data_IF_576802123712
#
_entry.id   IF_576802123712
#
_cell.length_a   1.000
_cell.length_b   1.000
_cell.length_c   1.000
_cell.angle_alpha   90.00
_cell.angle_beta   90.00
_cell.angle_gamma   90.00
#
_symmetry.space_group_name_H-M   'P 1'
#
loop_
_entity.id
_entity.type
_entity.pdbx_description
1 polymer ?
#
# COMPACT_ATOMS: atom_id res chain seq x y z
N UNK A 1 1.36 -53.79 35.10
CA UNK A 1 0.78 -53.98 33.49
C UNK A 1 0.57 -53.02 32.80
N UNK A 2 1.39 -53.67 31.97
CA UNK A 2 1.97 -53.32 30.54
C UNK A 2 0.62 -52.91 29.95
N UNK A 3 0.30 -51.90 28.87
CA UNK A 3 0.20 -51.94 27.61
C UNK A 3 0.18 -51.04 26.70
N UNK A 4 1.40 -51.61 25.62
CA UNK A 4 1.94 -51.05 24.41
C UNK A 4 0.72 -50.02 23.61
N UNK A 5 0.67 -49.19 23.49
CA UNK A 5 -0.25 -48.72 21.58
C UNK A 5 0.81 -48.53 20.64
N UNK A 6 1.09 -48.75 19.98
CA UNK A 6 1.94 -48.64 18.34
C UNK A 6 1.11 -47.52 17.48
N UNK A 7 2.33 -46.80 17.06
CA UNK A 7 2.01 -45.51 16.32
C UNK A 7 2.13 -45.90 14.58
N UNK A 8 0.91 -45.86 14.29
CA UNK A 8 0.84 -46.09 12.61
C UNK A 8 1.66 -44.25 11.80
N UNK A 9 2.54 -45.03 11.65
CA UNK A 9 2.99 -43.71 10.60
C UNK A 9 2.25 -44.03 8.90
N UNK A 10 1.12 -42.82 8.49
CA UNK A 10 0.71 -43.27 7.29
C UNK A 10 1.77 -42.37 6.11
N UNK A 11 2.33 -43.15 5.69
CA UNK A 11 2.65 -42.22 4.23
C UNK A 11 2.06 -42.02 3.12
N UNK A 12 2.26 -40.77 2.82
CA UNK A 12 1.25 -40.40 2.03
C UNK A 12 2.32 -39.86 0.86
N UNK A 13 1.96 -40.76 -0.43
CA UNK A 13 3.03 -41.38 -1.39
C UNK A 13 2.60 -39.44 -2.66
N UNK A 14 3.87 -39.30 -2.70
CA UNK A 14 4.39 -38.13 -3.98
C UNK A 14 3.53 -38.97 -5.65
N UNK A 15 2.44 -38.62 -5.80
CA UNK A 15 2.05 -39.28 -7.14
C UNK A 15 3.19 -37.98 -8.30
N UNK A 16 4.01 -38.31 -9.09
CA UNK A 16 4.59 -37.49 -10.43
C UNK A 16 3.93 -38.13 -11.44
N UNK A 17 2.95 -36.81 -12.01
CA UNK A 17 2.20 -36.78 -12.64
C UNK A 17 3.62 -36.62 -14.06
N UNK A 18 3.89 -37.06 -14.96
CA UNK A 18 5.20 -37.10 -16.07
C UNK A 18 3.84 -36.78 -17.26
N UNK A 19 4.20 -35.52 -17.90
CA UNK A 19 3.41 -35.42 -19.06
C UNK A 19 4.69 -35.76 -19.86
N UNK A 20 4.56 -36.94 -20.95
CA UNK A 20 5.22 -36.96 -21.92
C UNK A 20 4.37 -36.19 -23.18
N UNK A 21 5.29 -34.62 -24.11
CA UNK A 21 5.35 -34.19 -25.37
C UNK A 21 5.43 -34.80 -26.39
N UNK A 22 5.30 -35.63 -26.94
CA UNK A 22 5.57 -36.36 -27.74
C UNK A 22 5.68 -35.26 -29.07
N UNK A 23 6.36 -34.49 -29.29
CA UNK A 23 6.52 -33.58 -30.70
C UNK A 23 7.57 -33.63 -31.57
N UNK A 24 6.91 -34.25 -32.49
CA UNK A 24 8.08 -34.56 -34.03
C UNK A 24 7.77 -33.19 -34.41
N UNK A 25 9.09 -32.31 -34.49
CA UNK A 25 9.71 -32.04 -35.59
C UNK A 25 10.89 -31.47 -35.92
N UNK A 26 11.15 -31.75 -37.29
CA UNK A 26 12.34 -31.89 -37.69
C UNK A 26 12.76 -30.42 -37.79
N UNK A 27 13.95 -30.74 -37.09
CA UNK A 27 14.89 -29.44 -37.21
C UNK A 27 16.09 -29.64 -38.88
N UNK A 28 16.04 -28.15 -39.11
CA UNK A 28 17.14 -28.18 -40.23
C UNK A 28 18.64 -27.63 -39.63
N UNK A 29 19.01 -28.61 -39.71
CA UNK A 29 20.67 -28.66 -39.35
C UNK A 29 21.50 -27.16 -40.13
N UNK A 30 21.40 -26.69 -39.25
CA UNK A 30 22.40 -25.41 -39.14
C UNK A 30 23.61 -25.45 -38.93
N UNK A 31 24.69 -25.52 -39.81
CA UNK A 31 26.24 -25.43 -40.02
C UNK A 31 27.32 -24.38 -39.61
N UNK A 32 27.13 -24.15 -38.24
CA UNK A 32 27.73 -23.15 -38.18
C UNK A 32 29.32 -23.41 -37.81
N UNK A 33 29.65 -22.46 -39.41
CA UNK A 33 31.35 -21.89 -39.50
C UNK A 33 32.00 -21.04 -39.08
N UNK A 34 31.89 -20.70 -37.94
CA UNK A 34 32.48 -20.00 -37.22
C UNK A 34 32.40 -19.81 -35.54
N UNK A 35 33.50 -19.46 -35.26
CA UNK A 35 33.50 -19.64 -33.47
C UNK A 35 32.76 -18.21 -32.86
N UNK A 36 31.80 -18.48 -32.28
CA UNK A 36 31.09 -17.54 -31.92
C UNK A 36 31.57 -17.25 -30.44
N UNK A 37 32.02 -15.59 -30.02
CA UNK A 37 32.90 -15.81 -28.87
C UNK A 37 32.03 -16.24 -27.81
N UNK A 38 32.88 -16.38 -26.96
CA UNK A 38 31.81 -16.98 -24.80
C UNK A 38 31.04 -15.91 -24.71
N UNK A 39 31.59 -14.62 -24.70
CA UNK A 39 30.75 -13.15 -24.63
C UNK A 39 29.10 -12.90 -25.36
N UNK A 40 29.52 -13.37 -26.50
CA UNK A 40 28.43 -13.42 -27.37
C UNK A 40 27.33 -14.27 -26.72
N UNK A 41 27.57 -15.70 -26.77
CA UNK A 41 26.50 -16.59 -26.55
C UNK A 41 26.45 -16.30 -25.16
N UNK A 42 27.04 -15.26 -23.97
CA UNK A 42 25.99 -15.67 -22.16
C UNK A 42 25.33 -14.33 -22.73
N UNK A 43 25.75 -13.16 -23.37
CA UNK A 43 24.64 -12.26 -23.73
C UNK A 43 23.24 -12.67 -24.56
N UNK A 44 23.26 -13.52 -25.16
CA UNK A 44 22.00 -14.04 -25.91
C UNK A 44 21.41 -15.16 -24.70
N UNK A 45 21.87 -15.79 -24.14
CA UNK A 45 21.54 -16.93 -23.21
C UNK A 45 20.42 -15.55 -22.27
N UNK A 46 21.43 -14.76 -21.61
CA UNK A 46 20.97 -14.01 -20.63
C UNK A 46 20.05 -13.16 -21.22
N UNK A 47 19.18 -12.63 -22.47
CA UNK A 47 18.38 -11.80 -23.07
C UNK A 47 17.14 -13.31 -23.11
N UNK A 48 17.64 -14.41 -23.73
CA UNK A 48 16.46 -15.43 -23.87
C UNK A 48 16.05 -15.81 -22.63
N UNK A 49 16.71 -16.19 -21.23
CA UNK A 49 16.28 -16.10 -19.78
C UNK A 49 15.62 -14.84 -20.20
N UNK A 50 16.10 -13.71 -19.90
CA UNK A 50 15.32 -12.48 -19.22
C UNK A 50 13.84 -12.19 -20.09
N UNK A 51 13.94 -12.98 -21.47
CA UNK A 51 12.49 -13.11 -22.24
C UNK A 51 11.50 -14.68 -21.73
N UNK A 52 12.19 -14.94 -21.34
CA UNK A 52 11.19 -16.37 -20.30
C UNK A 52 10.85 -16.41 -18.99
N UNK A 53 11.92 -15.28 -18.52
CA UNK A 53 11.68 -14.97 -17.04
C UNK A 53 10.04 -13.66 -17.06
N UNK A 54 9.97 -13.05 -18.45
CA UNK A 54 8.18 -12.36 -18.24
C UNK A 54 7.16 -13.35 -17.90
N UNK A 55 6.91 -14.12 -16.65
CA UNK A 55 6.53 -14.57 -16.19
C UNK A 55 4.75 -13.67 -15.83
N UNK A 56 4.04 -13.58 -17.39
CA UNK A 56 2.84 -13.06 -17.31
C UNK A 56 2.11 -13.55 -15.39
N UNK A 57 1.84 -12.39 -15.18
CA UNK A 57 1.70 -12.47 -13.95
C UNK A 57 0.24 -13.14 -13.94
N UNK A 58 -0.77 -13.44 -13.49
CA UNK A 58 -1.70 -14.32 -13.07
C UNK A 58 -2.45 -12.54 -13.51
N UNK A 59 -4.12 -12.82 -14.20
CA UNK A 59 -4.48 -11.36 -14.80
C UNK A 59 -5.35 -10.25 -13.75
N UNK A 60 -5.49 -11.29 -12.09
CA UNK A 60 -5.72 -11.05 -11.08
C UNK A 60 -4.70 -10.11 -10.92
N UNK A 61 -3.46 -9.93 -10.92
CA UNK A 61 -2.21 -9.59 -10.22
C UNK A 61 -2.07 -7.97 -11.17
N UNK A 62 -2.28 -8.32 -12.35
CA UNK A 62 -2.33 -7.06 -13.25
C UNK A 62 -3.32 -5.97 -13.01
N UNK A 63 -3.91 -6.73 -13.17
CA UNK A 63 -5.31 -5.95 -12.51
C UNK A 63 -4.54 -5.37 -11.18
N UNK A 64 -4.81 -5.76 -10.19
CA UNK A 64 -4.46 -5.23 -8.92
C UNK A 64 -3.35 -4.23 -8.86
N UNK A 65 -2.15 -4.68 -9.98
CA UNK A 65 -1.41 -3.70 -10.15
C UNK A 65 -1.53 -2.31 -10.88
N UNK A 66 -2.32 -2.55 -11.50
CA UNK A 66 -2.72 -1.66 -12.56
C UNK A 66 -3.84 -0.35 -11.38
N UNK A 67 -4.92 -0.84 -10.76
CA UNK A 67 -5.41 -0.52 -9.90
C UNK A 67 -4.81 0.42 -8.56
N UNK A 68 -3.76 0.08 -8.36
CA UNK A 68 -2.50 1.17 -7.62
C UNK A 68 -1.50 2.16 -8.33
N UNK A 69 -1.71 2.35 -9.64
CA UNK A 69 -1.09 3.26 -10.76
C UNK A 69 -1.92 4.31 -10.12
N UNK A 70 -1.12 5.55 -9.66
CA UNK A 70 -1.64 7.08 -9.71
C UNK A 70 -1.90 7.47 -11.52
N UNK A 71 -3.09 8.35 -11.91
CA UNK A 71 -3.07 9.09 -12.59
C UNK A 71 -1.99 9.95 -13.20
N UNK A 72 -1.21 10.04 -14.41
CA UNK A 72 -0.25 11.09 -14.55
C UNK A 72 -0.66 12.44 -14.28
N UNK A 73 -2.48 12.76 -14.10
CA UNK A 73 -3.13 14.42 -14.05
C UNK A 73 -2.93 14.62 -12.26
N UNK A 74 -2.22 13.69 -11.81
CA UNK A 74 -2.03 13.88 -10.67
C UNK A 74 -0.84 13.63 -10.12
N UNK A 75 0.17 13.42 -10.45
CA UNK A 75 1.29 13.22 -10.26
C UNK A 75 2.08 14.61 -10.12
N UNK A 76 2.84 14.58 -8.72
CA UNK A 76 3.30 15.99 -8.98
C UNK A 76 2.65 17.14 -8.43
N UNK A 77 1.18 17.03 -7.69
CA UNK A 77 0.23 17.78 -7.39
C UNK A 77 -0.04 17.37 -5.86
N UNK A 78 -0.61 18.74 -5.23
CA UNK A 78 -1.23 18.97 -3.84
C UNK A 78 -2.38 18.36 -3.98
N UNK A 79 -2.79 16.92 -3.26
CA UNK A 79 -4.34 16.92 -3.36
C UNK A 79 -4.94 17.19 -2.00
N UNK A 80 -6.29 17.63 -1.69
CA UNK A 80 -6.49 17.88 -0.48
C UNK A 80 -8.08 17.02 -0.31
N UNK A 81 -9.06 17.30 -1.80
CA UNK A 81 -10.11 16.43 -1.68
C UNK A 81 -10.11 15.88 -3.73
N UNK A 82 -10.78 15.15 -3.96
CA UNK A 82 -10.79 14.49 -5.33
C UNK A 82 -12.17 14.51 -5.30
N UNK A 83 -12.38 15.38 -6.69
CA UNK A 83 -14.31 15.11 -6.89
C UNK A 83 -14.28 13.74 -7.49
N UNK A 84 -14.92 13.19 -7.33
CA UNK A 84 -15.29 11.53 -7.85
C UNK A 84 -15.93 12.18 -9.15
N UNK A 85 -15.98 11.45 -10.44
CA UNK A 85 -16.06 11.44 -11.83
C UNK A 85 -17.62 11.27 -11.81
N UNK A 86 -18.40 10.57 -10.67
CA UNK A 86 -19.71 10.29 -10.86
C UNK A 86 -19.98 10.48 -9.97
N UNK A 87 -21.72 10.90 -9.37
CA UNK A 87 -22.52 11.27 -8.41
C UNK A 87 -22.38 10.31 -7.76
N UNK A 88 -21.15 9.42 -7.38
CA UNK A 88 -20.88 8.49 -6.04
C UNK A 88 -20.69 8.75 -4.97
N UNK A 89 -21.01 8.68 -3.56
CA UNK A 89 -20.38 9.50 -2.61
C UNK A 89 -19.48 8.57 -2.29
N UNK A 90 -18.02 8.62 -2.46
CA UNK A 90 -17.53 8.18 -2.17
C UNK A 90 -16.29 9.02 -1.10
N UNK A 91 -15.91 7.93 -0.12
CA UNK A 91 -15.11 8.84 0.74
C UNK A 91 -13.73 8.09 0.96
N UNK A 92 -12.22 8.71 1.46
CA UNK A 92 -11.03 7.97 1.58
C UNK A 92 -10.79 8.56 2.90
N UNK A 93 -10.62 7.53 3.91
CA UNK A 93 -10.08 7.11 4.97
C UNK A 93 -8.82 6.89 5.16
N UNK A 94 -7.86 7.83 5.67
CA UNK A 94 -6.27 7.78 5.86
C UNK A 94 -6.11 7.40 7.04
N UNK A 95 -4.86 6.79 7.40
CA UNK A 95 -4.14 7.12 8.63
C UNK A 95 -2.53 6.93 8.63
N UNK A 96 -2.30 8.00 9.50
CA UNK A 96 -1.24 8.36 9.81
C UNK A 96 -0.40 7.57 10.82
N UNK A 97 1.00 7.69 10.92
CA UNK A 97 1.99 7.64 11.75
C UNK A 97 2.78 5.97 12.10
N UNK A 98 1.36 5.01 11.27
CA UNK A 98 2.18 3.30 11.72
C UNK A 98 3.27 3.35 10.58
N UNK A 99 3.09 1.64 10.86
CA UNK A 99 2.53 0.74 11.84
C UNK A 99 3.49 0.54 12.99
N UNK A 100 1.92 0.63 14.14
CA UNK A 100 2.07 0.53 15.60
C UNK A 100 1.69 -0.94 16.05
N UNK A 101 1.92 -1.62 16.60
CA UNK A 101 1.46 -2.89 17.34
C UNK A 101 0.72 -2.81 17.77
N UNK A 102 -0.13 -2.47 18.83
CA UNK A 102 -1.26 -2.62 19.01
C UNK A 102 -2.44 -1.67 18.32
N UNK A 103 -2.52 -0.56 17.82
CA UNK A 103 -3.76 0.22 17.43
C UNK A 103 -3.83 -0.19 15.73
N UNK A 104 -2.64 -0.31 15.25
CA UNK A 104 -2.80 -0.59 13.47
C UNK A 104 -3.57 -2.52 13.80
N UNK A 105 -3.00 -3.14 14.39
CA UNK A 105 -3.83 -4.46 14.29
C UNK A 105 -5.05 -4.27 14.58
N UNK A 106 -5.75 -3.53 15.71
CA UNK A 106 -7.17 -3.39 16.17
C UNK A 106 -7.98 -2.79 15.03
N UNK A 107 -7.61 -1.85 14.30
CA UNK A 107 -7.62 -0.78 13.13
C UNK A 107 -8.07 -2.04 11.92
N UNK A 108 -7.37 -2.59 11.86
CA UNK A 108 -7.19 -3.97 11.10
C UNK A 108 -8.81 -5.21 11.07
N UNK A 109 -8.27 -5.31 12.15
CA UNK A 109 -9.54 -5.88 12.57
C UNK A 109 -10.80 -5.47 12.02
N UNK A 110 -11.07 -4.47 12.91
CA UNK A 110 -12.55 -3.10 12.42
C UNK A 110 -12.27 -3.09 11.07
N UNK A 111 -11.22 -2.49 10.01
CA UNK A 111 -11.46 -2.31 8.97
C UNK A 111 -12.04 -3.89 8.24
N UNK A 112 -11.75 -5.04 8.38
CA UNK A 112 -11.97 -6.34 7.60
C UNK A 112 -13.13 -6.34 8.16
N UNK A 113 -13.57 -6.28 9.56
CA UNK A 113 -15.29 -7.23 10.08
C UNK A 113 -15.96 -5.79 8.81
N UNK A 114 -16.07 -4.96 8.46
CA UNK A 114 -16.63 -4.35 7.79
C UNK A 114 -16.64 -4.21 6.28
N UNK A 115 -15.65 -4.73 6.03
CA UNK A 115 -15.36 -4.77 4.29
C UNK A 115 -14.89 -3.44 3.94
N UNK A 116 -13.91 -2.93 4.82
CA UNK A 116 -13.18 -1.21 4.28
C UNK A 116 -12.03 -1.37 4.03
N UNK A 117 -11.34 -0.47 2.75
CA UNK A 117 -10.16 -0.17 2.73
C UNK A 117 -9.80 1.02 2.83
N UNK A 118 -8.61 1.18 3.20
CA UNK A 118 -8.30 2.39 3.34
C UNK A 118 -6.39 2.90 3.24
N UNK A 119 -6.57 3.97 2.62
CA UNK A 119 -4.59 3.92 2.54
C UNK A 119 -4.04 4.63 4.11
N UNK A 120 -2.79 3.84 4.39
CA UNK A 120 -2.07 4.35 5.53
C UNK A 120 -0.45 5.19 5.15
N UNK A 121 -0.19 5.96 5.88
CA UNK A 121 1.12 6.75 5.46
C UNK A 121 1.91 6.66 6.41
N UNK A 122 2.88 5.68 6.32
CA UNK A 122 3.54 5.48 7.18
C UNK A 122 5.03 5.74 7.48
N UNK A 123 5.44 5.97 8.54
CA UNK A 123 7.22 6.58 8.95
C UNK A 123 7.74 5.51 9.00
N UNK A 124 8.83 5.97 8.39
CA UNK A 124 9.80 4.49 8.09
C UNK A 124 10.48 4.07 9.53
N UNK A 125 10.82 5.14 10.74
CA UNK A 125 10.90 4.25 11.52
C UNK A 125 10.36 3.76 12.19
N UNK A 126 8.97 3.53 12.31
CA UNK A 126 8.01 2.99 12.82
C UNK A 126 7.85 1.22 11.75
N UNK A 127 7.82 1.74 10.63
CA UNK A 127 8.11 0.54 9.49
C UNK A 127 9.14 -0.18 10.28
N UNK A 128 10.23 0.00 9.85
CA UNK A 128 11.48 -0.73 10.16
C UNK A 128 11.40 -1.25 11.50
N UNK A 129 10.68 -0.79 13.00
CA UNK A 129 10.47 -1.72 13.80
C UNK A 129 9.12 -2.76 13.54
N UNK A 130 8.10 -2.68 12.66
CA UNK A 130 6.71 -3.66 12.53
C UNK A 130 6.79 -4.28 11.44
N UNK A 131 7.74 -4.72 10.47
CA UNK A 131 7.84 -5.24 9.31
C UNK A 131 6.46 -6.13 9.02
N UNK A 132 5.50 -6.83 10.07
CA UNK A 132 4.90 -8.30 9.87
C UNK A 132 3.75 -7.33 10.05
N UNK A 133 3.69 -6.46 10.66
CA UNK A 133 2.17 -5.75 10.45
C UNK A 133 2.47 -5.00 9.32
N UNK A 134 2.99 -3.89 8.73
CA UNK A 134 2.94 -3.80 7.52
C UNK A 134 2.62 -5.04 6.19
N UNK A 135 3.46 -5.93 6.28
CA UNK A 135 2.94 -6.91 5.61
C UNK A 135 1.60 -7.44 5.05
N UNK A 136 1.12 -7.46 6.82
CA UNK A 136 -0.43 -7.88 6.84
C UNK A 136 -1.26 -7.05 6.25
N UNK A 137 -1.08 -5.45 6.50
CA UNK A 137 -1.70 -4.56 6.27
C UNK A 137 -1.98 -4.39 4.80
N UNK A 138 -0.84 -4.95 3.76
CA UNK A 138 -0.89 -4.65 2.36
C UNK A 138 -1.68 -5.96 1.83
N UNK A 139 -1.27 -7.72 2.82
CA UNK A 139 -1.72 -8.72 2.34
C UNK A 139 -3.61 -8.34 2.61
N UNK A 140 -4.07 -7.76 4.03
CA UNK A 140 -5.37 -7.41 3.59
C UNK A 140 -5.89 -6.48 2.38
N UNK A 141 -5.32 -5.82 1.31
CA UNK A 141 -5.78 -4.61 0.71
C UNK A 141 -5.53 -3.32 0.67
N UNK A 142 -5.20 -2.78 1.65
CA UNK A 142 -5.03 -1.51 2.15
C UNK A 142 -3.68 -1.16 1.24
N UNK A 143 -3.84 0.70 1.02
CA UNK A 143 -3.24 1.18 -0.54
C UNK A 143 -2.28 1.53 1.05
N UNK A 144 -0.83 2.34 0.70
CA UNK A 144 0.17 2.34 1.18
C UNK A 144 0.57 3.51 0.54
N UNK A 145 1.18 5.01 1.77
CA UNK A 145 1.77 5.96 1.24
C UNK A 145 2.77 6.00 2.01
N UNK A 146 3.89 6.95 2.18
CA UNK A 146 4.79 7.79 2.71
C UNK A 146 4.77 8.74 3.30
N UNK A 147 5.39 8.56 4.77
CA UNK A 147 5.25 9.50 5.71
C UNK A 147 6.50 10.29 6.27
N UNK A 148 7.42 10.48 5.67
CA UNK A 148 8.72 10.32 5.95
C UNK A 148 9.48 9.47 6.71
N UNK A 149 11.33 9.43 7.21
CA UNK A 149 11.47 8.47 7.51
C UNK A 149 11.03 8.68 9.31
N UNK A 150 11.93 10.78 9.89
CA UNK A 150 11.93 10.49 10.98
C UNK A 150 10.58 11.58 11.22
N UNK A 151 9.69 11.56 11.03
CA UNK A 151 8.41 12.92 10.85
C UNK A 151 8.46 13.77 11.52
N UNK A 152 10.07 14.24 10.98
CA UNK A 152 10.54 15.75 11.37
C UNK A 152 9.47 17.02 10.74
N UNK A 153 9.66 18.05 11.75
CA UNK A 153 8.75 19.16 11.04
C UNK A 153 9.69 19.99 10.68
N UNK A 154 11.00 20.32 10.78
CA UNK A 154 11.97 21.59 10.82
C UNK A 154 12.12 21.31 8.78
N UNK A 155 12.32 22.82 9.15
CA UNK A 155 12.96 23.17 7.61
C UNK A 155 13.99 22.40 7.17
N UNK A 156 14.39 21.52 5.91
CA UNK A 156 14.81 20.76 5.29
C UNK A 156 15.94 20.96 4.11
N UNK A 157 16.80 20.85 3.81
CA UNK A 157 17.23 20.68 2.37
C UNK A 157 16.80 19.45 1.62
N UNK A 158 17.27 19.75 0.07
CA UNK A 158 16.58 18.77 -0.93
C UNK A 158 17.58 17.66 -0.19
N UNK A 159 18.73 17.41 0.03
CA UNK A 159 19.40 16.31 0.01
C UNK A 159 18.69 15.58 1.91
N UNK A 160 18.18 16.39 2.59
CA UNK A 160 17.62 15.55 3.68
C UNK A 160 16.10 15.41 3.10
N UNK A 161 15.65 15.97 2.33
CA UNK A 161 14.28 15.41 2.13
C UNK A 161 14.23 14.19 1.57
N UNK A 162 15.33 14.17 0.97
CA UNK A 162 15.54 12.99 -0.52
C UNK A 162 15.66 11.85 0.95
N UNK A 163 16.64 11.91 1.99
CA UNK A 163 16.90 11.07 2.80
C UNK A 163 15.50 10.39 3.53
N UNK A 164 15.04 11.28 3.69
CA UNK A 164 13.36 10.98 4.57
C UNK A 164 12.66 10.33 3.50
N UNK A 165 12.64 10.51 2.43
CA UNK A 165 11.48 10.38 1.52
C UNK A 165 11.91 8.88 0.98
N UNK A 166 12.54 8.63 0.21
CA UNK A 166 13.70 8.03 0.05
C UNK A 166 13.75 6.57 0.09
N UNK A 167 14.35 6.97 1.91
CA UNK A 167 14.78 5.85 2.59
C UNK A 167 13.77 4.88 3.16
N UNK A 168 12.23 5.96 2.99
CA UNK A 168 11.28 5.31 3.43
C UNK A 168 10.33 4.45 2.46
N UNK A 169 10.54 4.97 0.94
CA UNK A 169 10.00 4.51 -0.36
C UNK A 169 10.59 2.90 -0.20
N UNK A 170 12.00 3.10 -0.18
CA UNK A 170 12.91 1.82 -0.63
C UNK A 170 12.21 0.81 0.75
N UNK A 171 12.32 1.26 2.07
CA UNK A 171 11.69 0.24 3.07
C UNK A 171 10.42 -0.09 2.62
N UNK A 172 9.68 0.18 2.28
CA UNK A 172 8.32 -0.15 2.01
C UNK A 172 7.96 -1.19 0.43
N UNK A 173 8.84 -0.94 -0.41
CA UNK A 173 8.76 -1.70 -1.16
C UNK A 173 9.84 -2.64 -0.80
N UNK A 174 11.06 -3.14 0.19
CA UNK A 174 11.75 -4.09 0.54
C UNK A 174 10.94 -4.69 1.22
N UNK A 175 9.90 -4.37 2.36
CA UNK A 175 9.11 -5.23 3.17
C UNK A 175 7.89 -5.66 2.54
N UNK A 176 7.11 -4.78 1.24
CA UNK A 176 5.44 -4.97 0.90
C UNK A 176 5.82 -5.38 -0.61
N UNK A 177 6.47 -5.02 -1.30
CA UNK A 177 6.45 -5.28 -3.27
C UNK A 177 6.08 -4.10 -3.33
N UNK A 178 5.27 -3.29 -2.22
CA UNK A 178 4.75 -2.11 -3.27
C UNK A 178 5.65 -0.76 -3.76
N UNK A 179 5.38 -0.30 -4.59
CA UNK A 179 5.72 0.90 -4.79
C UNK A 179 5.26 1.98 -4.82
N UNK A 180 5.53 2.99 -3.78
CA UNK A 180 4.05 3.84 -3.69
C UNK A 180 4.85 5.30 -4.27
N UNK A 181 3.37 5.89 -4.77
CA UNK A 181 4.05 7.32 -5.39
C UNK A 181 3.06 8.17 -4.43
N UNK A 182 2.87 8.00 -3.35
CA UNK A 182 1.84 8.51 -2.46
C UNK A 182 2.55 8.98 -1.56
N UNK A 183 2.92 10.70 -0.97
CA UNK A 183 3.81 11.18 -0.19
C UNK A 183 2.46 12.10 0.82
N UNK A 184 2.35 11.80 2.10
CA UNK A 184 2.22 13.11 3.24
C UNK A 184 3.04 13.58 3.81
N UNK A 185 3.06 14.94 4.34
CA UNK A 185 4.53 15.59 5.08
C UNK A 185 3.67 15.62 6.22
N UNK A 186 4.04 15.47 7.44
CA UNK A 186 4.26 15.83 8.86
C UNK A 186 3.64 16.90 8.98
N UNK A 187 3.03 16.59 9.46
CA UNK A 187 1.99 18.04 9.83
C UNK A 187 1.18 18.66 8.72
N UNK A 188 1.49 18.31 7.52
CA UNK A 188 0.60 18.81 6.52
C UNK A 188 1.59 20.04 6.23
N UNK A 189 2.91 20.11 6.33
CA UNK A 189 3.94 20.78 6.04
C UNK A 189 4.34 20.85 4.95
N UNK A 190 3.70 22.11 3.71
CA UNK A 190 4.22 22.16 2.63
C UNK A 190 5.28 23.11 1.87
N UNK A 191 6.01 23.73 3.14
CA UNK A 191 6.90 24.67 2.94
C UNK A 191 8.40 24.15 3.46
N UNK A 192 8.57 23.01 4.29
CA UNK A 192 9.84 22.54 4.94
C UNK A 192 10.57 21.57 4.00
N UNK A 193 10.72 21.80 2.61
CA UNK A 193 11.32 21.24 1.94
C UNK A 193 10.92 19.80 1.03
N UNK A 194 9.80 19.28 2.13
CA UNK A 194 9.40 17.70 1.74
C UNK A 194 8.57 17.56 0.73
N UNK A 195 7.88 18.63 0.75
CA UNK A 195 6.35 18.27 -0.66
C UNK A 195 6.85 18.75 -1.48
N UNK A 196 8.08 19.93 -1.94
CA UNK A 196 9.12 20.46 -3.23
C UNK A 196 9.72 18.54 -3.54
N UNK A 197 10.70 18.24 -2.56
CA UNK A 197 11.10 17.48 -3.09
C UNK A 197 10.37 15.81 -3.55
N UNK A 198 9.09 15.57 -2.80
CA UNK A 198 8.43 14.58 -3.38
C UNK A 198 7.41 14.81 -4.64
N UNK A 199 7.08 16.27 -4.81
CA UNK A 199 6.90 16.73 -6.35
C UNK A 199 7.50 16.24 -7.45
N UNK A 200 9.23 16.67 -7.02
CA UNK A 200 9.96 16.64 -7.87
C UNK A 200 10.45 15.37 -8.79
N UNK A 201 10.16 14.20 -7.88
CA UNK A 201 9.75 12.56 -7.87
C UNK A 201 8.09 12.57 -8.06
N UNK A 202 7.89 13.18 -8.87
CA UNK A 202 6.73 12.90 -9.33
C UNK A 202 5.16 11.98 -8.31
N UNK A 203 5.55 12.25 -6.89
CA UNK A 203 4.65 12.13 -5.96
C UNK A 203 3.09 12.66 -6.27
N UNK A 204 2.02 12.06 -5.91
CA UNK A 204 0.97 13.05 -5.47
C UNK A 204 1.39 13.39 -3.62
N UNK A 205 1.08 14.93 -3.50
CA UNK A 205 1.21 15.27 -1.87
C UNK A 205 -0.92 14.72 -1.81
N UNK A 206 -0.33 14.36 -0.94
CA UNK A 206 -1.89 13.70 -0.58
C UNK A 206 -1.94 14.30 1.20
N UNK A 207 -3.15 15.39 0.95
CA UNK A 207 -2.99 15.88 1.92
C UNK A 207 -5.37 15.54 2.84
N UNK A 208 -5.56 16.49 3.16
CA UNK A 208 -7.16 16.36 3.77
C UNK A 208 -7.90 17.20 3.79
N UNK A 209 -9.04 17.01 3.70
CA UNK A 209 -9.97 18.03 3.66
C UNK A 209 -11.37 18.09 4.83
N UNK A 210 -11.05 16.95 5.39
CA UNK A 210 -11.43 16.42 6.70
C UNK A 210 -10.69 15.72 7.66
N UNK A 211 -10.85 16.51 9.16
CA UNK A 211 -10.09 15.39 10.34
C UNK A 211 -10.76 14.79 11.23
N UNK A 212 -10.77 13.94 12.19
CA UNK A 212 -11.32 13.26 12.50
C UNK A 212 -10.94 14.53 13.94
N UNK A 213 -9.57 15.24 14.06
CA UNK A 213 -9.71 15.40 15.37
C UNK A 213 -8.89 14.82 16.45
N UNK A 214 -8.12 13.46 16.16
CA UNK A 214 -7.74 12.35 16.99
C UNK A 214 -6.43 12.64 17.76
N UNK A 215 -6.07 13.82 17.42
CA UNK A 215 -4.53 14.21 17.86
C UNK A 215 -5.04 15.28 19.49
N UNK A 216 -6.07 15.50 19.11
CA UNK A 216 -7.08 16.34 20.71
C UNK A 216 -6.36 15.23 21.88
N UNK A 217 -5.75 15.22 23.05
CA UNK A 217 -5.71 15.00 24.07
C UNK A 217 -6.79 14.86 24.59
N UNK A 218 -7.89 15.73 24.44
CA UNK A 218 -9.03 16.43 25.76
C UNK A 218 -9.93 15.48 25.10
N UNK A 219 -10.15 15.46 23.49
CA UNK A 219 -11.61 15.19 22.91
C UNK A 219 -11.48 13.53 23.18
N UNK A 220 -13.40 12.84 23.58
CA UNK A 220 -13.93 12.08 23.52
C UNK A 220 -14.02 11.57 22.30
N UNK A 221 -13.96 9.80 22.31
CA UNK A 221 -13.76 9.64 20.96
C UNK A 221 -15.19 9.93 19.89
N UNK A 222 -16.42 10.24 20.94
CA UNK A 222 -17.58 10.75 20.18
C UNK A 222 -17.74 12.08 19.46
N UNK A 223 -16.43 12.55 19.93
CA UNK A 223 -15.84 13.95 19.03
C UNK A 223 -15.33 13.76 17.53
N UNK A 224 -14.78 12.94 17.91
CA UNK A 224 -13.97 12.08 16.08
C UNK A 224 -15.55 11.73 15.22
N UNK A 225 -16.00 11.22 16.04
CA UNK A 225 -17.56 10.62 15.17
C UNK A 225 -18.34 11.47 14.23
N UNK A 226 -18.22 12.22 15.50
CA UNK A 226 -19.09 13.87 14.91
C UNK A 226 -18.28 14.81 14.23
N UNK A 227 -17.30 14.85 14.42
CA UNK A 227 -16.52 15.78 13.06
C UNK A 227 -16.45 15.01 12.25
N UNK A 228 -16.65 13.94 11.84
CA UNK A 228 -16.51 12.89 10.57
C UNK A 228 -17.52 12.83 9.65
N UNK A 229 -18.42 12.36 10.41
CA UNK A 229 -20.15 12.35 9.88
C UNK A 229 -20.19 13.62 9.43
N UNK A 230 -20.16 14.89 10.26
CA UNK A 230 -20.93 16.38 9.76
C UNK A 230 -19.98 16.60 8.83
N UNK A 231 -19.04 16.46 8.84
CA UNK A 231 -18.11 17.37 7.56
C UNK A 231 -18.10 16.09 6.61
N UNK A 232 -18.03 15.32 6.07
CA UNK A 232 -18.43 14.09 5.21
C UNK A 232 -19.22 14.62 3.66
N UNK A 233 -18.08 14.86 2.76
CA UNK A 233 -18.34 15.33 1.78
C UNK A 233 -18.06 14.28 0.84
N UNK A 234 -18.75 14.07 -0.74
CA UNK A 234 -18.44 13.11 -1.83
C UNK A 234 -16.80 13.38 -2.14
N UNK A 235 -16.13 12.14 -2.33
CA UNK A 235 -14.65 13.00 -2.74
C UNK A 235 -13.63 13.15 -1.37
N UNK A 236 -14.06 13.20 0.29
CA UNK A 236 -13.07 14.00 0.82
C UNK A 236 -12.37 12.72 1.44
N UNK A 237 -10.94 13.40 1.69
CA UNK A 237 -9.63 12.85 2.25
C UNK A 237 -10.21 12.89 4.10
N UNK A 238 -10.01 11.95 4.68
CA UNK A 238 -10.57 11.81 5.99
C UNK A 238 -9.09 11.79 6.64
N UNK A 239 -8.35 12.61 7.40
CA UNK A 239 -7.19 12.12 8.51
C UNK A 239 -7.53 11.51 9.58
N UNK A 240 -6.76 10.57 10.42
CA UNK A 240 -6.73 9.72 11.17
C UNK A 240 -5.40 9.57 11.65
N UNK A 241 -5.21 8.71 12.86
CA UNK A 241 -3.53 8.13 13.02
C UNK A 241 -3.66 6.98 14.04
N UNK A 242 -3.25 5.98 13.58
CA UNK A 242 -2.79 4.55 14.35
C UNK A 242 -1.56 5.06 14.98
N UNK A 243 -0.85 5.57 14.84
CA UNK A 243 0.68 6.11 15.45
C UNK A 243 0.68 7.23 16.16
N UNK A 244 1.86 7.57 16.67
CA UNK A 244 2.33 8.94 17.09
C UNK A 244 2.18 9.63 18.15
N UNK A 245 1.31 8.28 19.63
CA UNK A 245 0.80 8.85 20.48
C UNK A 245 -0.21 7.34 20.94
N UNK A 246 -0.98 7.61 22.06
CA UNK A 246 -1.92 6.43 22.44
C UNK A 246 -3.41 6.80 21.41
N UNK A 247 -3.31 6.16 20.46
CA UNK A 247 -4.77 6.29 19.72
C UNK A 247 -5.71 5.11 20.20
N UNK A 248 -5.58 4.45 21.28
CA UNK A 248 -6.79 3.70 22.18
C UNK A 248 -8.45 4.55 21.27
N UNK A 249 -8.29 6.05 21.57
CA UNK A 249 -9.87 6.72 21.39
C UNK A 249 -9.80 6.71 19.65
N UNK A 250 -9.34 6.54 19.53
CA UNK A 250 -9.37 6.61 17.40
C UNK A 250 -10.09 5.23 17.10
N UNK A 251 -9.31 4.36 17.59
CA UNK A 251 -9.73 2.46 17.73
C UNK A 251 -11.60 2.58 18.24
N UNK A 252 -11.68 3.04 18.86
CA UNK A 252 -12.77 3.53 19.79
C UNK A 252 -13.94 3.88 19.00
N UNK A 253 -14.07 5.06 18.56
CA UNK A 253 -14.19 5.97 17.40
C UNK A 253 -14.92 5.14 16.13
N UNK A 254 -13.86 4.18 15.66
CA UNK A 254 -13.70 4.06 14.41
C UNK A 254 -14.87 3.26 13.85
N UNK A 255 -15.37 1.77 14.47
CA UNK A 255 -16.89 1.69 14.23
C UNK A 255 -17.81 2.76 13.59
N UNK A 256 -18.07 3.30 14.72
CA UNK A 256 -19.05 4.31 14.60
C UNK A 256 -19.01 5.01 13.39
N UNK A 257 -17.87 5.07 13.13
CA UNK A 257 -17.28 6.47 11.74
C UNK A 257 -17.83 5.72 10.69
N UNK A 258 -17.05 4.32 11.00
CA UNK A 258 -17.70 3.40 9.71
C UNK A 258 -19.07 3.98 9.15
N UNK A 259 -19.92 3.12 10.43
CA UNK A 259 -21.35 2.42 10.22
C UNK A 259 -22.20 3.70 9.69
N UNK A 260 -21.91 4.92 10.98
CA UNK A 260 -22.88 6.00 10.13
C UNK A 260 -22.08 6.36 8.99
N UNK A 261 -21.17 6.83 8.73
CA UNK A 261 -20.57 6.80 7.07
C UNK A 261 -21.42 6.07 5.88
N UNK A 262 -21.57 4.41 5.97
CA UNK A 262 -22.69 3.55 5.44
C UNK A 262 -24.11 4.07 5.38
N UNK A 263 -24.47 4.47 6.66
CA UNK A 263 -25.73 4.72 6.68
C UNK A 263 -25.99 6.25 6.05
N UNK A 264 -25.01 7.23 5.86
CA UNK A 264 -25.17 8.33 5.00
C UNK A 264 -25.02 7.79 3.35
N UNK A 265 -24.37 6.53 3.27
CA UNK A 265 -24.91 6.00 1.61
C UNK A 265 -23.32 6.23 1.20
N UNK A 266 -22.12 6.54 1.86
CA UNK A 266 -20.96 6.43 1.39
C UNK A 266 -20.62 4.51 1.34
N UNK A 267 -19.43 4.72 0.16
CA UNK A 267 -18.79 3.74 -0.40
C UNK A 267 -17.03 4.37 -0.15
N UNK A 268 -16.74 3.38 0.44
CA UNK A 268 -15.25 3.54 0.92
C UNK A 268 -14.27 3.25 0.01
N UNK A 269 -13.18 3.90 -0.53
CA UNK A 269 -12.03 3.53 -1.21
C UNK A 269 -10.53 4.22 -0.81
N UNK A 270 -9.81 3.73 -1.26
CA UNK A 270 -8.30 3.69 -1.09
C UNK A 270 -8.07 5.31 -1.72
N UNK A 271 -7.40 5.75 -1.27
CA UNK A 271 -6.08 7.04 -2.38
C UNK A 271 -6.55 6.36 -3.95
N UNK A 272 -5.69 5.30 -4.24
CA UNK A 272 -5.35 5.47 -5.44
C UNK A 272 -6.97 5.13 -6.21
N UNK A 273 -7.93 4.13 -5.75
CA UNK A 273 -9.40 4.37 -6.69
C UNK A 273 -9.72 5.41 -6.66
N UNK A 274 -9.84 6.32 -5.37
CA UNK A 274 -10.43 7.41 -5.66
C UNK A 274 -9.68 8.31 -6.77
N UNK A 275 -8.32 8.45 -7.32
CA UNK A 275 -7.90 9.28 -7.87
C UNK A 275 -8.05 8.63 -9.66
N UNK A 276 -7.84 6.84 -9.54
CA UNK A 276 -8.54 6.94 -10.64
C UNK A 276 -10.08 6.93 -11.31
N UNK A 277 -10.55 7.06 -10.33
CA UNK A 277 -12.36 6.88 -10.48
C UNK A 277 -12.85 8.58 -10.54
N UNK A 278 -11.97 9.69 -10.02
CA UNK A 278 -11.81 10.83 -10.94
C UNK A 278 -12.00 11.34 -11.98
N UNK A 279 -11.48 10.33 -13.04
CA UNK A 279 -11.40 10.13 -14.28
C UNK A 279 -12.62 9.78 -15.23
N UNK A 280 -13.42 9.38 -14.75
CA UNK A 280 -14.13 8.28 -15.51
C UNK A 280 -15.63 9.43 -15.46
#
# INVERSE_FOLDING_TARGET
>A
MTNKILKQYRIFGFVAISYFVTACSTFPQLTIHQPISKVLATKVLDNWVQSQIEVQLPLSTQIEQESLTIPAKFQGKTLYKVEPGNKDKVIALTVDDGPWPKTTLQMLDIFKANNVKVTFFWVGSALQANTEIAKQVVAEGHAIGNHTWHHWYKQMDEATAKKEIDRTSDLIYKTTGVKTTLFRPPGGFLNNGLAAYAKSQKYSVVMWSLTSADTDPHAKPQAFVNNVLKGAKPGAIVLMHDGGGDRHRTVEALPQIITGLKQQGYRFVTIPELLQESGK
#
